data_IF_816981409040
#
_entry.id   IF_816981409040
#
_cell.length_a   1.000
_cell.length_b   1.000
_cell.length_c   1.000
_cell.angle_alpha   90.00
_cell.angle_beta   90.00
_cell.angle_gamma   90.00
#
_symmetry.space_group_name_H-M   'P 1'
#
loop_
_entity.id
_entity.type
_entity.pdbx_description
1 polymer ?
#
# COMPACT_ATOMS: atom_id res chain seq x y z
N UNK A 1 27.80 -2.52 -10.09
CA UNK A 1 25.72 -2.71 -10.58
C UNK A 1 25.57 -2.52 -8.97
N UNK A 2 24.47 -1.56 -8.94
CA UNK A 2 23.85 -0.77 -8.21
C UNK A 2 23.17 -2.24 -6.87
N UNK A 3 23.61 -2.72 -6.28
CA UNK A 3 23.13 -3.53 -5.10
C UNK A 3 21.81 -3.02 -4.81
N UNK A 4 21.28 -1.72 -4.77
CA UNK A 4 20.29 -1.33 -4.21
C UNK A 4 18.62 -1.18 -5.14
N UNK A 5 19.03 -1.75 -6.55
CA UNK A 5 17.71 -2.22 -7.36
C UNK A 5 17.09 -3.07 -7.00
N UNK A 6 17.93 -4.09 -6.85
CA UNK A 6 17.36 -5.41 -6.53
C UNK A 6 16.88 -5.73 -5.12
N UNK A 7 17.27 -4.96 -4.57
CA UNK A 7 16.97 -4.57 -2.62
C UNK A 7 15.08 -3.67 -2.77
N UNK A 8 15.27 -2.76 -3.84
CA UNK A 8 14.12 -2.58 -4.15
C UNK A 8 12.94 -2.61 -5.11
N UNK A 9 13.32 -3.52 -5.68
CA UNK A 9 12.05 -4.61 -6.03
C UNK A 9 11.71 -5.22 -5.08
N UNK A 10 12.61 -6.09 -4.39
CA UNK A 10 12.03 -6.65 -3.26
C UNK A 10 11.10 -5.72 -2.26
N UNK A 11 11.40 -4.96 -1.74
CA UNK A 11 10.83 -4.04 -0.96
C UNK A 11 9.50 -4.02 -1.56
N UNK A 12 9.34 -3.51 -2.95
CA UNK A 12 8.23 -2.82 -3.61
C UNK A 12 7.20 -4.01 -3.45
N UNK A 13 7.81 -5.28 -4.24
CA UNK A 13 7.32 -6.43 -4.17
C UNK A 13 6.08 -6.60 -2.83
N UNK A 14 7.19 -6.50 -1.57
CA UNK A 14 6.37 -6.91 0.04
C UNK A 14 5.47 -5.57 -0.01
N UNK A 15 5.86 -4.37 -0.19
CA UNK A 15 4.58 -3.50 -0.49
C UNK A 15 3.40 -3.68 -1.01
N UNK A 16 3.32 -3.91 -1.89
CA UNK A 16 2.15 -4.50 -2.81
C UNK A 16 1.85 -5.43 -2.18
N UNK A 17 2.00 -6.88 -1.85
CA UNK A 17 1.67 -7.80 -0.90
C UNK A 17 0.64 -7.46 0.22
N UNK A 18 1.49 -5.93 1.10
CA UNK A 18 1.06 -5.56 2.15
C UNK A 18 -0.38 -5.08 1.83
N UNK A 19 -1.19 -4.93 0.73
CA UNK A 19 -1.91 -4.44 0.04
C UNK A 19 -3.52 -5.56 0.69
N UNK A 20 -2.74 -6.56 0.74
CA UNK A 20 -3.41 -7.53 0.80
C UNK A 20 -4.39 -7.56 2.55
N UNK A 21 -3.96 -6.50 3.23
CA UNK A 21 -4.45 -6.48 4.68
C UNK A 21 -5.15 -5.33 4.89
N UNK A 22 -5.75 -4.53 3.97
CA UNK A 22 -6.91 -3.22 4.13
C UNK A 22 -7.72 -4.05 3.23
N UNK A 23 -7.44 -4.80 2.14
CA UNK A 23 -8.40 -5.85 1.24
C UNK A 23 -9.30 -6.74 2.11
N UNK A 24 -8.75 -7.52 3.37
CA UNK A 24 -8.91 -8.43 4.59
C UNK A 24 -9.98 -7.71 4.94
N UNK A 25 -9.57 -6.70 5.89
CA UNK A 25 -10.32 -5.86 6.53
C UNK A 25 -11.61 -5.69 5.69
N UNK A 26 -11.78 -4.87 4.71
CA UNK A 26 -12.73 -4.77 4.09
C UNK A 26 -13.68 -5.68 3.65
N UNK A 27 -13.02 -6.86 3.32
CA UNK A 27 -13.45 -8.02 3.10
C UNK A 27 -14.66 -8.33 4.69
N UNK A 28 -13.44 -8.55 5.69
CA UNK A 28 -14.50 -8.58 7.07
C UNK A 28 -15.85 -8.24 7.71
N UNK A 29 -15.44 -6.33 6.96
CA UNK A 29 -16.47 -5.50 7.05
C UNK A 29 -17.65 -5.88 5.87
N UNK A 30 -17.30 -6.08 5.03
CA UNK A 30 -18.56 -6.49 3.76
C UNK A 30 -19.19 -7.47 4.33
N UNK A 31 -18.86 -8.19 4.95
CA UNK A 31 -19.82 -10.49 5.20
C UNK A 31 -19.68 -9.75 6.54
N UNK A 32 -19.77 -8.73 7.44
CA UNK A 32 -20.46 -9.00 8.96
C UNK A 32 -22.08 -9.00 8.14
N UNK A 33 -22.57 -9.44 8.97
CA UNK A 33 -24.15 -9.87 8.31
C UNK A 33 -24.88 -8.76 9.27
N UNK A 34 -23.87 -8.08 10.64
CA UNK A 34 -24.48 -7.24 11.71
C UNK A 34 -23.75 -6.17 11.48
N UNK A 35 -23.37 -5.32 10.01
CA UNK A 35 -23.28 -3.68 9.55
C UNK A 35 -24.24 -2.73 10.06
N UNK A 36 -25.35 -3.49 10.03
CA UNK A 36 -26.89 -2.42 10.85
C UNK A 36 -26.59 -2.17 11.89
N UNK A 37 -26.50 -3.26 13.00
CA UNK A 37 -25.78 -3.39 14.63
C UNK A 37 -24.63 -2.32 14.66
N UNK A 38 -24.27 -2.16 14.05
CA UNK A 38 -22.73 -1.35 14.32
C UNK A 38 -23.27 -0.12 14.91
N UNK A 39 -22.48 1.13 15.72
CA UNK A 39 -22.91 2.32 15.62
C UNK A 39 -22.10 3.01 14.39
N UNK A 40 -22.91 4.10 14.06
CA UNK A 40 -22.21 4.57 12.30
C UNK A 40 -21.19 5.20 12.94
N UNK A 41 -20.73 5.75 14.38
CA UNK A 41 -19.39 6.53 14.83
C UNK A 41 -18.46 5.40 14.72
N UNK A 42 -18.57 4.22 15.13
CA UNK A 42 -17.46 2.53 15.22
C UNK A 42 -17.54 2.59 13.63
N UNK A 43 -18.07 2.41 12.65
CA UNK A 43 -18.47 2.23 11.49
C UNK A 43 -17.26 2.92 10.84
N UNK A 44 -17.26 4.39 11.39
CA UNK A 44 -16.69 5.66 10.58
C UNK A 44 -15.63 5.36 10.82
N UNK A 45 -15.10 4.95 12.53
CA UNK A 45 -13.68 5.13 12.57
C UNK A 45 -12.85 3.55 12.29
N UNK A 46 -13.44 2.85 11.77
CA UNK A 46 -12.89 1.81 11.65
C UNK A 46 -12.55 1.67 9.53
N UNK A 47 -13.69 2.56 9.37
CA UNK A 47 -13.26 3.05 7.34
C UNK A 47 -11.99 4.09 7.57
N UNK A 48 -12.36 5.15 8.69
CA UNK A 48 -11.02 5.81 8.66
C UNK A 48 -9.33 5.59 9.15
N UNK A 49 -10.12 4.75 9.71
CA UNK A 49 -8.36 3.16 9.87
C UNK A 49 -7.85 2.50 8.48
N UNK A 50 -8.96 1.90 8.26
CA UNK A 50 -8.45 1.42 6.77
C UNK A 50 -8.16 2.27 5.78
N UNK A 51 -8.49 3.30 5.21
CA UNK A 51 -8.36 4.74 5.01
C UNK A 51 -7.02 5.14 4.91
N UNK A 52 -6.71 5.26 6.12
CA UNK A 52 -5.61 5.68 6.80
C UNK A 52 -4.36 4.75 6.30
N UNK A 53 -4.53 3.00 6.03
CA UNK A 53 -3.67 2.49 6.19
C UNK A 53 -3.68 2.31 4.09
N UNK A 54 -4.33 2.32 3.59
CA UNK A 54 -4.18 2.19 2.41
C UNK A 54 -3.86 3.34 1.77
N UNK A 55 -4.06 4.80 2.63
CA UNK A 55 -3.40 5.79 1.52
C UNK A 55 -1.76 5.69 2.30
N UNK A 56 -1.04 5.51 3.48
CA UNK A 56 0.27 5.12 3.69
C UNK A 56 1.03 3.95 2.64
N UNK A 57 0.48 2.63 2.61
CA UNK A 57 0.77 1.84 1.82
C UNK A 57 0.53 2.12 0.45
N UNK A 58 -0.22 2.89 -0.34
CA UNK A 58 0.05 4.11 -1.17
C UNK A 58 1.44 4.69 -1.65
N UNK A 59 1.48 5.42 -0.65
CA UNK A 59 2.48 6.33 -0.42
C UNK A 59 4.05 5.55 -0.19
N UNK A 60 4.15 4.68 0.18
CA UNK A 60 5.24 3.61 0.23
C UNK A 60 5.55 2.97 -0.99
N UNK A 61 4.31 2.25 -1.42
CA UNK A 61 4.93 2.45 -3.24
C UNK A 61 5.59 2.89 -4.10
N UNK A 62 4.44 4.26 -3.99
CA UNK A 62 4.80 4.94 -4.67
C UNK A 62 5.88 5.69 -4.44
N UNK A 63 6.79 5.82 -3.52
CA UNK A 63 7.76 6.24 -3.00
C UNK A 63 9.04 5.35 -3.82
N UNK A 64 8.82 4.33 -3.67
CA UNK A 64 9.56 3.17 -4.22
C UNK A 64 9.64 3.16 -5.50
N UNK A 65 8.27 3.37 -6.31
CA UNK A 65 8.62 3.28 -7.59
C UNK A 65 9.54 4.70 -8.13
N UNK A 66 8.75 5.92 -7.49
CA UNK A 66 9.80 6.90 -7.53
C UNK A 66 11.76 6.62 -7.53
N UNK A 67 12.19 5.70 -6.53
CA UNK A 67 13.22 5.97 -6.07
C UNK A 67 13.94 4.88 -7.91
N UNK A 68 13.26 3.74 -7.55
CA UNK A 68 13.66 3.22 -8.76
C UNK A 68 13.33 3.88 -10.17
N UNK A 69 12.72 4.42 -10.45
CA UNK A 69 12.42 5.30 -11.54
C UNK A 69 13.99 6.42 -11.57
N UNK A 70 14.19 7.28 -10.63
CA UNK A 70 15.68 7.99 -10.72
C UNK A 70 16.57 6.96 -10.55
N UNK A 71 16.69 6.28 -10.13
CA UNK A 71 17.95 5.07 -10.26
C UNK A 71 18.22 4.34 -11.75
N UNK A 72 16.98 4.43 -12.36
CA UNK A 72 16.93 3.95 -13.94
C UNK A 72 17.05 4.54 -14.86
N UNK A 73 16.59 5.95 -14.42
CA UNK A 73 16.58 7.43 -15.43
C UNK A 73 18.42 7.94 -15.71
N UNK A 74 18.88 7.40 -14.74
CA UNK A 74 20.36 8.14 -14.68
C UNK A 74 21.11 7.15 -16.13
N UNK A 75 20.63 6.21 -16.25
CA UNK A 75 21.50 5.38 -17.22
C UNK A 75 21.13 5.74 -19.17
N UNK A 76 20.12 6.39 -18.70
CA UNK A 76 19.56 7.07 -20.37
C UNK A 76 20.21 8.26 -20.87
N UNK A 77 20.69 9.17 -19.84
CA UNK A 77 21.64 9.92 -20.42
C UNK A 77 23.24 9.95 -20.93
N UNK A 78 23.78 9.21 -20.07
CA UNK A 78 25.10 9.31 -20.71
C UNK A 78 25.46 7.48 -21.47
N UNK A 79 24.51 7.47 -22.44
CA UNK A 79 25.05 6.71 -23.53
C UNK A 79 25.05 7.65 -25.05
#
# INVERSE_FOLDING_TARGET
MRKDLPLQFDLLKNAVERLNQPIVMLNVLHNRTALDDLDTCELEQMLKGIESLLQRQANDIQGRIDFILEKGGDNEQNK
#
